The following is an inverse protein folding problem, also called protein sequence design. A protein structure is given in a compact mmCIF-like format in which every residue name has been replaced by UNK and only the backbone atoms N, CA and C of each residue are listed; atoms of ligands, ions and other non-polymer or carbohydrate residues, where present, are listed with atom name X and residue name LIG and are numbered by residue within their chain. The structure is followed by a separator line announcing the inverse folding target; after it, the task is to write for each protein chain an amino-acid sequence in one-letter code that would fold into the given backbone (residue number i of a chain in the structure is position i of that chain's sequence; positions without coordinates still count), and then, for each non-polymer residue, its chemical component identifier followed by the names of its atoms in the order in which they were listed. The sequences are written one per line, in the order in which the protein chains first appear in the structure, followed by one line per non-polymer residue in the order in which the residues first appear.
data_IF_323808444509
#
_entry.id   IF_323808444509
#
_cell.length_a   1.000
_cell.length_b   1.000
_cell.length_c   1.000
_cell.angle_alpha   90.00
_cell.angle_beta   90.00
_cell.angle_gamma   90.00
#
_symmetry.space_group_name_H-M   'P 1'
#
loop_
_entity.id
_entity.type
_entity.pdbx_description
1 polymer ?
#
# COMPACT_ATOMS: atom_id res chain seq x y z
N UNK A 1 -5.14 -7.26 7.91
CA UNK A 1 -5.40 -7.11 6.95
C UNK A 1 -6.67 -5.70 6.89
N UNK A 2 -7.30 -6.54 5.73
CA UNK A 2 -8.80 -5.95 5.15
C UNK A 2 -10.07 -6.53 4.98
N UNK A 3 -11.34 -5.54 5.27
CA UNK A 3 -12.11 -6.23 5.67
C UNK A 3 -13.38 -6.72 4.58
N UNK A 4 -12.81 -7.72 4.36
CA UNK A 4 -13.70 -8.19 2.99
C UNK A 4 -14.90 -8.28 2.94
N UNK A 5 -15.12 -9.81 4.12
CA UNK A 5 -16.28 -9.93 4.55
C UNK A 5 -17.90 -9.05 4.93
N UNK A 6 -17.50 -7.55 5.21
CA UNK A 6 -18.37 -7.46 5.38
C UNK A 6 -19.03 -6.70 4.46
N UNK A 7 -18.06 -6.18 3.00
CA UNK A 7 -19.14 -5.60 2.28
C UNK A 7 -18.09 -5.97 1.00
N UNK A 8 -18.65 -6.90 -0.03
CA UNK A 8 -18.02 -7.07 -0.93
C UNK A 8 -17.84 -6.36 -2.07
N UNK A 9 -18.68 -5.22 -2.03
CA UNK A 9 -18.23 -4.17 -3.54
C UNK A 9 -17.47 -3.45 -2.87
N UNK A 10 -17.06 -3.06 -1.42
CA UNK A 10 -15.97 -2.24 -1.21
C UNK A 10 -14.75 -2.95 -1.33
N UNK A 11 -14.75 -4.27 -0.81
CA UNK A 11 -13.41 -4.96 -0.96
C UNK A 11 -13.29 -4.84 -2.01
N UNK A 12 -13.90 -5.54 -3.48
CA UNK A 12 -13.74 -5.37 -4.91
C UNK A 12 -12.72 -4.32 -4.82
N UNK A 13 -13.54 -2.79 -4.57
CA UNK A 13 -12.97 -1.85 -4.87
C UNK A 13 -12.07 -0.90 -4.74
N UNK A 14 -11.25 -2.09 -3.37
CA UNK A 14 -10.35 -1.91 -2.32
C UNK A 14 -9.56 -2.37 -3.32
N UNK A 15 -9.55 -4.03 -3.49
CA UNK A 15 -8.46 -4.77 -4.19
C UNK A 15 -8.17 -4.04 -6.08
N UNK A 16 -9.11 -3.51 -6.65
CA UNK A 16 -8.96 -2.96 -7.40
C UNK A 16 -7.91 -1.32 -7.26
N UNK A 17 -7.75 -0.61 -6.13
CA UNK A 17 -7.12 0.73 -5.82
C UNK A 17 -5.57 -0.04 -5.60
N UNK A 18 -6.04 -1.47 -4.72
CA UNK A 18 -4.55 -1.86 -4.56
C UNK A 18 -3.68 -2.33 -5.61
N UNK A 19 -4.25 -2.83 -6.88
CA UNK A 19 -3.66 -3.11 -7.93
C UNK A 19 -3.34 -1.81 -8.84
N UNK A 20 -3.74 -0.98 -8.85
CA UNK A 20 -3.27 0.09 -9.19
C UNK A 20 -2.23 0.79 -9.01
N UNK A 21 -2.46 1.00 -7.33
CA UNK A 21 -1.53 1.83 -6.83
C UNK A 21 -0.57 1.16 -6.69
N UNK A 22 -0.19 -0.16 -7.07
CA UNK A 22 1.17 -1.09 -6.86
C UNK A 22 1.80 -1.39 -8.18
N UNK A 23 0.54 -1.09 -9.36
CA UNK A 23 1.23 -1.04 -10.83
C UNK A 23 1.66 0.89 -10.93
N UNK A 24 1.22 1.60 -10.62
CA UNK A 24 1.87 2.95 -10.21
C UNK A 24 3.33 2.80 -9.92
N UNK A 25 3.48 2.24 -8.41
CA UNK A 25 4.91 2.34 -8.16
C UNK A 25 5.91 2.11 -9.28
N UNK A 26 5.61 1.12 -9.99
CA UNK A 26 6.51 0.81 -11.10
C UNK A 26 7.47 1.49 -11.49
N UNK A 27 6.84 3.30 -12.37
CA UNK A 27 7.31 4.22 -12.87
C UNK A 27 7.22 5.05 -11.64
N UNK A 28 6.86 5.43 -10.53
CA UNK A 28 7.71 6.26 -9.29
C UNK A 28 7.33 5.45 -8.34
N UNK A 29 8.49 5.08 -7.91
CA UNK A 29 8.33 4.11 -6.89
C UNK A 29 9.06 4.78 -5.28
N UNK A 30 8.84 6.13 -5.30
CA UNK A 30 9.08 6.92 -4.71
C UNK A 30 8.08 7.54 -4.27
N UNK A 31 7.44 7.60 -4.67
CA UNK A 31 6.07 8.85 -4.63
C UNK A 31 5.73 8.35 -3.79
N UNK A 32 5.65 7.71 -2.42
CA UNK A 32 4.70 7.35 -1.61
C UNK A 32 5.93 7.81 -0.07
N UNK A 33 5.34 8.62 0.67
CA UNK A 33 5.72 9.38 1.67
C UNK A 33 7.22 8.21 2.81
N UNK A 34 7.98 8.29 3.36
CA UNK A 34 8.46 7.33 4.03
C UNK A 34 7.82 6.89 5.32
N UNK A 35 7.61 5.75 5.61
CA UNK A 35 7.14 4.81 6.50
C UNK A 35 7.78 5.02 7.74
N UNK A 36 7.06 4.34 9.19
CA UNK A 36 7.46 4.50 10.18
C UNK A 36 8.74 3.49 10.63
N UNK A 37 8.98 2.80 9.99
CA UNK A 37 10.02 1.49 9.40
C UNK A 37 10.66 1.86 9.18
N UNK A 38 12.21 2.24 9.12
CA UNK A 38 13.24 2.55 8.20
C UNK A 38 13.55 1.32 7.04
N UNK A 39 13.26 2.25 5.94
CA UNK A 39 13.30 1.13 4.63
C UNK A 39 12.07 1.16 3.84
N UNK A 40 11.38 1.39 4.80
CA UNK A 40 9.94 1.32 4.39
C UNK A 40 9.13 1.99 4.07
N UNK A 41 8.28 2.45 2.76
CA UNK A 41 7.18 3.83 2.32
C UNK A 41 6.12 3.17 2.48
N UNK A 42 5.46 4.46 2.29
CA UNK A 42 3.45 4.48 2.72
C UNK A 42 3.08 5.51 1.41
N UNK A 43 1.77 4.59 1.15
CA UNK A 43 1.20 5.50 -0.15
C UNK A 43 -0.25 5.31 0.01
N UNK A 44 -1.13 6.50 0.42
CA UNK A 44 -2.32 6.63 0.62
C UNK A 44 -2.89 5.79 -0.81
N UNK A 45 -3.73 4.68 -0.62
CA UNK A 45 -4.39 4.17 -1.44
C UNK A 45 -6.11 4.77 -1.34
N UNK A 46 -6.69 5.21 0.07
CA UNK A 46 -8.05 5.30 0.36
C UNK A 46 -7.98 5.90 1.57
N UNK A 47 -9.16 6.88 1.88
CA UNK A 47 -8.91 7.82 2.80
C UNK A 47 -8.72 6.95 4.19
N UNK A 48 -8.86 5.70 4.01
CA UNK A 48 -8.87 4.42 5.39
C UNK A 48 -7.83 3.79 5.43
N UNK A 49 -7.21 3.78 4.55
CA UNK A 49 -6.23 2.74 3.72
C UNK A 49 -4.92 3.10 3.21
N UNK A 50 -3.81 2.74 3.52
CA UNK A 50 -2.10 2.97 3.22
C UNK A 50 -1.62 1.50 2.71
N UNK A 51 -0.96 1.66 1.53
CA UNK A 51 -0.12 0.60 1.18
C UNK A 51 1.32 0.72 1.46
N UNK A 52 1.59 -0.25 2.67
CA UNK A 52 3.16 -0.32 2.74
C UNK A 52 4.16 -0.68 1.83
N UNK A 53 5.28 -0.61 1.54
CA UNK A 53 6.03 -1.02 0.59
C UNK A 53 7.18 -0.73 0.65
N UNK A 54 8.54 -1.49 0.10
CA UNK A 54 9.90 -1.01 -0.12
C UNK A 54 10.51 -0.88 -1.29
N UNK A 55 11.42 -0.58 -1.16
CA UNK A 55 11.86 0.11 -2.30
C UNK A 55 13.34 -0.98 -2.85
N UNK A 56 13.62 -1.91 -3.75
CA UNK A 56 14.48 -2.36 -4.15
C UNK A 56 15.55 -1.64 -5.20
N UNK A 57 15.82 -0.75 -5.11
CA UNK A 57 16.88 0.06 -6.15
C UNK A 57 17.75 -0.78 -7.22
N UNK A 58 18.62 -1.42 -6.50
CA UNK A 58 19.47 -2.04 -6.95
C UNK A 58 19.06 -3.09 -8.00
N UNK A 59 17.54 -3.77 -7.70
CA UNK A 59 17.20 -4.70 -8.91
C UNK A 59 15.99 -3.47 -9.20
N UNK A 60 15.35 -2.74 -9.28
CA UNK A 60 14.45 -2.23 -9.65
C UNK A 60 13.02 -2.50 -9.48
N UNK A 61 13.46 -3.19 -8.15
CA UNK A 61 11.84 -3.95 -7.30
C UNK A 61 10.72 -3.29 -6.13
N UNK A 62 9.89 -3.33 -6.59
CA UNK A 62 8.96 -3.09 -5.17
C UNK A 62 8.08 -3.98 -4.56
N UNK A 63 8.48 -4.18 -3.08
CA UNK A 63 8.01 -5.46 -2.12
C UNK A 63 6.86 -4.50 -1.69
N UNK A 64 5.74 -4.98 -1.74
CA UNK A 64 4.24 -4.84 -0.82
C UNK A 64 4.07 -5.36 0.08
N UNK A 65 4.01 -5.01 0.92
CA UNK A 65 4.51 -5.73 2.07
C UNK A 65 2.83 -5.89 3.37
N UNK A 66 2.46 -4.84 3.18
CA UNK A 66 0.79 -4.81 3.58
C UNK A 66 0.12 -3.61 3.32
N UNK A 67 -1.23 -3.86 3.54
CA UNK A 67 -2.37 -2.93 3.64
C UNK A 67 -2.81 -2.60 4.85
N UNK A 68 -3.02 -1.90 5.06
CA UNK A 68 -2.81 -0.55 6.67
C UNK A 68 -4.48 -0.50 6.78
N UNK A 69 -5.28 -0.53 7.95
CA UNK A 69 -6.72 0.47 7.88
C UNK A 69 -5.70 1.51 8.92
N UNK A 70 -6.01 2.75 8.46
CA UNK A 70 -5.57 3.83 9.41
C UNK A 70 -5.78 3.99 10.32
N UNK A 71 -6.25 3.36 11.23
CA UNK A 71 -6.93 3.30 12.57
C UNK A 71 -6.06 1.96 13.51
N UNK A 72 -5.34 1.20 12.35
CA UNK A 72 -4.47 0.42 13.08
C UNK A 72 -3.02 1.05 13.41
N UNK A 73 -2.40 0.41 14.24
CA UNK A 73 -1.07 1.01 14.48
C UNK A 73 -0.56 0.12 13.81
N UNK A 74 1.04 0.83 13.17
CA UNK A 74 2.42 0.19 12.76
C UNK A 74 3.48 0.99 13.26
N UNK A 75 4.39 0.62 13.60
CA UNK A 75 4.73 -0.86 13.26
C UNK A 75 3.73 -1.81 14.60
#
# INVERSE_FOLDING_TARGET
EYIAEQNLIAAIELDERIGYSASSLVGQPYKGRNGRVEGTRELVIHPHFVLVYEVDSQWGKVYILRVLHTAQKWP
#
